data_IF_452100334505
#
_entry.id   IF_452100334505
#
_cell.length_a   1.000
_cell.length_b   1.000
_cell.length_c   1.000
_cell.angle_alpha   90.00
_cell.angle_beta   90.00
_cell.angle_gamma   90.00
#
_symmetry.space_group_name_H-M   'P 1'
#
loop_
_entity.id
_entity.type
_entity.pdbx_description
1 polymer ?
#
# COMPACT_ATOMS: atom_id res chain seq x y z
N UNK A 1 51.25 7.51 14.06
CA UNK A 1 51.02 6.40 14.45
C UNK A 1 49.35 6.60 14.07
N UNK A 2 48.88 5.79 13.05
CA UNK A 2 47.77 5.66 12.13
C UNK A 2 46.87 4.64 13.35
N UNK A 3 45.73 4.77 13.37
CA UNK A 3 44.45 4.14 12.96
C UNK A 3 43.23 4.62 13.40
N UNK A 4 41.87 4.67 12.79
CA UNK A 4 41.75 4.01 11.67
C UNK A 4 40.36 4.44 11.38
N UNK A 5 40.30 4.50 10.44
CA UNK A 5 38.84 5.08 9.02
C UNK A 5 37.61 4.10 8.76
N UNK A 6 37.23 3.63 9.88
CA UNK A 6 36.21 2.47 9.03
C UNK A 6 35.23 3.13 8.56
N UNK A 7 35.51 2.78 6.93
CA UNK A 7 34.32 3.31 6.18
C UNK A 7 32.54 2.61 6.08
N UNK A 8 32.02 3.73 6.58
CA UNK A 8 30.26 2.90 6.30
C UNK A 8 29.87 2.64 5.04
N UNK A 9 30.41 0.84 4.46
CA UNK A 9 29.91 0.54 3.48
C UNK A 9 28.64 0.01 3.08
N UNK A 10 28.41 0.91 1.47
CA UNK A 10 26.99 1.07 1.05
C UNK A 10 26.17 -0.21 1.12
N UNK A 11 25.08 -0.27 1.20
CA UNK A 11 24.06 -1.21 1.11
C UNK A 11 22.76 0.04 0.73
N UNK A 12 22.71 0.84 -0.47
CA UNK A 12 22.25 1.39 -0.80
C UNK A 12 22.04 1.51 -2.65
N UNK A 13 21.26 0.19 -3.23
CA UNK A 13 21.38 0.28 -5.01
C UNK A 13 20.11 0.06 -4.93
N UNK A 14 19.75 -0.92 -4.54
CA UNK A 14 18.35 -1.82 -5.44
C UNK A 14 16.85 -1.05 -4.89
N UNK A 15 16.82 -0.40 -4.08
CA UNK A 15 14.85 0.13 -3.82
C UNK A 15 15.23 1.60 -4.56
N UNK A 16 16.15 2.50 -5.20
CA UNK A 16 15.37 3.48 -5.53
C UNK A 16 15.12 4.07 -7.16
N UNK A 17 15.65 3.01 -8.19
CA UNK A 17 15.82 2.99 -9.39
C UNK A 17 14.58 3.26 -10.22
N UNK A 18 13.94 2.12 -9.47
CA UNK A 18 12.13 1.69 -9.84
C UNK A 18 11.12 2.11 -9.59
N UNK A 19 11.10 2.48 -8.05
CA UNK A 19 10.29 2.90 -7.00
C UNK A 19 9.90 4.77 -7.62
N UNK A 20 10.85 5.47 -7.94
CA UNK A 20 11.14 6.68 -8.60
C UNK A 20 9.86 7.34 -9.67
N UNK A 21 9.97 6.45 -10.76
CA UNK A 21 9.55 6.66 -11.65
C UNK A 21 7.96 5.92 -11.92
N UNK A 22 8.14 4.63 -11.38
CA UNK A 22 6.49 4.46 -11.36
C UNK A 22 6.00 5.39 -10.50
N UNK A 23 6.00 5.78 -9.14
CA UNK A 23 5.55 6.63 -8.06
C UNK A 23 4.99 7.77 -8.83
N UNK A 24 6.09 8.88 -9.80
CA UNK A 24 5.76 9.66 -10.39
C UNK A 24 4.22 9.59 -11.16
N UNK A 25 4.16 8.38 -12.25
CA UNK A 25 3.20 8.28 -13.25
C UNK A 25 2.13 7.75 -12.21
N UNK A 26 2.29 7.44 -11.25
CA UNK A 26 1.18 7.16 -10.54
C UNK A 26 0.43 8.11 -9.70
N UNK A 27 1.76 9.24 -9.31
CA UNK A 27 1.20 10.91 -8.66
C UNK A 27 0.48 11.36 -9.80
N UNK A 28 0.74 11.41 -11.00
CA UNK A 28 -0.04 12.12 -11.93
C UNK A 28 -1.43 11.72 -12.34
N UNK A 29 -1.25 10.40 -12.35
CA UNK A 29 -1.97 10.10 -12.86
C UNK A 29 -3.89 9.80 -11.85
N UNK A 30 -2.97 9.75 -10.84
CA UNK A 30 -3.89 10.28 -9.19
C UNK A 30 -4.53 11.84 -9.55
N UNK A 31 -3.70 12.64 -9.62
CA UNK A 31 -4.33 13.72 -9.74
C UNK A 31 -4.87 14.03 -10.47
N UNK A 32 -4.82 13.43 -11.83
CA UNK A 32 -5.38 14.10 -12.68
C UNK A 32 -6.80 13.19 -12.92
N UNK A 33 -6.73 12.47 -12.08
CA UNK A 33 -8.56 11.37 -12.20
C UNK A 33 -9.12 12.29 -11.22
N UNK A 34 -8.50 12.81 -9.47
CA UNK A 34 -8.96 13.85 -8.82
C UNK A 34 -9.89 15.25 -10.09
N UNK A 35 -8.84 15.79 -10.12
CA UNK A 35 -9.51 16.77 -11.26
C UNK A 35 -10.56 16.43 -12.54
N UNK A 36 -10.03 15.28 -12.91
CA UNK A 36 -11.29 14.77 -14.28
C UNK A 36 -12.63 14.66 -13.19
N UNK A 37 -12.70 13.86 -12.24
CA UNK A 37 -13.75 13.39 -11.59
C UNK A 37 -14.44 15.22 -10.96
N UNK A 38 -13.89 15.83 -10.45
CA UNK A 38 -14.16 17.49 -9.54
C UNK A 38 -15.00 18.00 -10.95
N UNK A 39 -14.09 17.86 -12.52
CA UNK A 39 -14.60 18.66 -13.52
C UNK A 39 -16.26 17.79 -13.84
N UNK A 40 -16.18 16.25 -13.59
CA UNK A 40 -17.22 15.61 -14.42
C UNK A 40 -18.66 15.82 -13.17
N UNK A 41 -18.30 16.10 -12.07
CA UNK A 41 -18.91 16.37 -11.08
C UNK A 41 -19.83 17.34 -11.30
N UNK A 42 -18.95 18.77 -11.08
CA UNK A 42 -19.71 19.58 -10.85
C UNK A 42 -20.07 20.34 -12.33
N UNK A 43 -19.77 19.34 -13.08
CA UNK A 43 -20.95 19.80 -14.89
C UNK A 43 -21.48 18.84 -15.22
N UNK A 44 -21.14 17.79 -16.20
CA UNK A 44 -21.83 17.10 -17.14
C UNK A 44 -22.84 15.89 -16.31
N UNK A 45 -22.04 15.70 -15.12
CA UNK A 45 -22.44 14.79 -13.57
C UNK A 45 -23.88 15.00 -13.18
N UNK A 46 -23.70 16.59 -13.12
CA UNK A 46 -25.19 17.19 -12.77
C UNK A 46 -25.98 17.23 -13.27
N UNK A 47 -26.14 17.33 -14.77
CA UNK A 47 -26.98 17.22 -15.87
C UNK A 47 -27.71 16.32 -15.82
N UNK A 48 -26.57 14.75 -15.89
CA UNK A 48 -26.64 13.42 -15.88
C UNK A 48 -27.85 12.91 -15.26
N UNK A 49 -27.51 13.63 -13.73
CA UNK A 49 -28.28 13.11 -12.34
C UNK A 49 -29.47 13.39 -12.25
N UNK A 50 -29.72 14.58 -13.12
CA UNK A 50 -31.06 15.17 -12.94
C UNK A 50 -31.89 14.35 -13.93
N UNK A 51 -31.60 13.57 -15.36
CA UNK A 51 -32.50 12.94 -15.79
C UNK A 51 -32.39 11.41 -15.58
N UNK A 52 -31.77 10.87 -14.35
CA UNK A 52 -31.74 9.24 -14.02
C UNK A 52 -33.20 9.21 -13.32
N UNK A 53 -33.68 7.93 -13.65
CA UNK A 53 -34.58 7.19 -13.57
C UNK A 53 -34.27 7.07 -11.65
N UNK A 54 -35.43 6.80 -10.66
CA UNK A 54 -34.92 6.89 -9.30
C UNK A 54 -33.90 6.09 -8.79
N UNK A 55 -33.83 4.70 -8.87
CA UNK A 55 -33.14 3.59 -8.70
C UNK A 55 -31.77 4.19 -9.15
N UNK A 56 -31.02 4.28 -10.41
CA UNK A 56 -29.94 5.11 -11.08
C UNK A 56 -29.60 6.44 -10.13
N UNK A 57 -30.68 7.03 -9.73
CA UNK A 57 -30.52 8.36 -9.29
C UNK A 57 -29.80 7.99 -7.79
N UNK A 58 -30.40 6.98 -7.08
CA UNK A 58 -30.12 6.75 -5.71
C UNK A 58 -28.77 6.26 -5.77
N UNK A 59 -28.60 5.07 -6.62
CA UNK A 59 -27.07 4.43 -6.94
C UNK A 59 -26.02 5.87 -7.60
N UNK A 60 -26.30 6.58 -8.44
CA UNK A 60 -25.40 7.38 -8.70
C UNK A 60 -24.41 8.72 -7.24
N UNK A 61 -26.08 9.19 -6.16
CA UNK A 61 -25.41 9.49 -5.35
C UNK A 61 -24.51 9.15 -4.68
N UNK A 62 -25.04 7.92 -4.03
CA UNK A 62 -24.39 7.11 -3.09
C UNK A 62 -22.64 6.90 -3.57
N UNK A 63 -22.63 6.18 -5.05
CA UNK A 63 -21.14 6.23 -5.42
C UNK A 63 -20.64 7.38 -5.67
N UNK A 64 -21.50 8.26 -5.87
CA UNK A 64 -20.37 9.74 -6.21
C UNK A 64 -19.81 10.01 -4.83
N UNK A 65 -20.11 9.90 -3.53
CA UNK A 65 -19.97 10.22 -2.50
C UNK A 65 -18.68 8.96 -2.05
N UNK A 66 -19.23 7.70 -2.78
CA UNK A 66 -18.34 6.81 -1.99
C UNK A 66 -16.62 7.28 -3.31
N UNK A 67 -16.76 7.18 -4.75
CA UNK A 67 -15.82 8.07 -5.26
C UNK A 67 -15.18 9.05 -4.91
N UNK A 68 -15.46 9.96 -4.43
CA UNK A 68 -14.80 10.85 -3.81
C UNK A 68 -13.60 11.16 -2.75
N UNK A 69 -14.73 10.07 -1.44
CA UNK A 69 -13.98 9.71 -0.94
C UNK A 69 -12.63 8.69 -0.93
N UNK A 70 -12.67 7.88 -1.94
CA UNK A 70 -11.86 6.74 -2.32
C UNK A 70 -10.78 7.89 -2.69
N UNK A 71 -10.81 8.69 -3.79
CA UNK A 71 -10.16 9.79 -4.33
C UNK A 71 -9.42 10.57 -3.43
N UNK A 72 -10.13 10.90 -2.37
CA UNK A 72 -9.63 12.42 -1.19
C UNK A 72 -8.18 10.94 -0.62
N UNK A 73 -8.96 9.91 -0.38
CA UNK A 73 -8.24 8.78 0.52
C UNK A 73 -6.87 8.46 -0.43
N UNK A 74 -6.95 8.11 -1.66
CA UNK A 74 -5.70 8.12 -2.19
C UNK A 74 -4.71 9.15 -2.82
N UNK A 75 -5.70 10.22 -2.54
CA UNK A 75 -4.53 11.83 -3.04
C UNK A 75 -4.11 11.93 -1.99
N UNK A 76 -4.44 11.88 -0.43
CA UNK A 76 -3.56 11.76 0.59
C UNK A 76 -2.44 11.23 0.86
N UNK A 77 -2.64 9.69 0.31
CA UNK A 77 -1.35 8.93 0.27
C UNK A 77 -0.71 9.09 -0.77
N UNK A 78 -0.89 9.64 -1.74
CA UNK A 78 0.34 10.38 -2.82
C UNK A 78 1.01 11.37 -2.10
N UNK A 79 0.57 12.50 -1.68
CA UNK A 79 0.87 13.61 -1.44
C UNK A 79 2.00 13.15 -0.05
N UNK A 80 1.11 12.41 0.66
CA UNK A 80 2.53 11.99 1.58
C UNK A 80 3.68 11.14 1.03
N UNK A 81 3.71 10.64 0.19
CA UNK A 81 5.11 9.99 -0.19
C UNK A 81 5.83 11.20 -1.11
N UNK A 82 4.82 11.45 -1.11
CA UNK A 82 5.74 12.93 -1.76
C UNK A 82 6.44 13.70 -1.11
N UNK A 83 6.26 13.92 0.07
CA UNK A 83 6.91 14.62 0.99
C UNK A 83 7.93 13.52 1.58
N UNK A 84 8.04 12.38 1.44
CA UNK A 84 8.89 11.62 2.02
C UNK A 84 9.63 11.40 1.27
N UNK A 85 9.31 10.98 -0.38
CA UNK A 85 10.65 11.48 -1.31
C UNK A 85 11.00 12.91 -1.50
N UNK A 86 10.67 13.84 -1.17
CA UNK A 86 11.23 15.01 -1.13
C UNK A 86 11.87 15.47 0.00
N UNK A 87 11.99 14.39 0.68
CA UNK A 87 12.91 14.37 1.84
C UNK A 87 12.13 15.47 3.31
N UNK A 88 11.10 15.99 3.33
CA UNK A 88 10.52 16.86 4.16
C UNK A 88 9.91 15.86 5.51
N UNK A 89 9.24 14.51 5.16
CA UNK A 89 9.29 13.27 6.23
C UNK A 89 10.15 12.13 6.18
N UNK A 90 10.01 11.49 7.35
CA UNK A 90 10.64 10.29 7.90
C UNK A 90 10.41 9.14 7.55
N UNK A 91 10.41 8.33 6.58
CA UNK A 91 9.73 7.00 6.31
C UNK A 91 9.51 6.18 7.56
N UNK A 92 10.23 6.22 8.30
CA UNK A 92 9.29 5.46 9.53
C UNK A 92 8.23 6.34 9.96
N UNK A 93 7.82 7.62 9.89
CA UNK A 93 6.85 8.44 9.99
C UNK A 93 5.40 7.91 9.50
N UNK A 94 5.64 8.16 7.87
CA UNK A 94 5.37 7.31 6.90
C UNK A 94 4.86 6.20 7.05
N UNK A 95 5.11 4.95 8.29
CA UNK A 95 4.88 4.10 8.09
C UNK A 95 3.58 4.24 9.45
N UNK A 96 3.93 5.32 10.18
CA UNK A 96 2.13 4.94 11.29
C UNK A 96 1.14 4.58 10.23
N UNK A 97 0.63 4.17 11.38
CA UNK A 97 -1.07 4.09 10.84
C UNK A 97 -1.84 4.65 10.38
N UNK A 98 -2.17 5.61 10.70
CA UNK A 98 -2.98 7.04 10.10
C UNK A 98 -2.27 7.54 9.03
N UNK A 99 -1.18 6.86 8.08
CA UNK A 99 -0.46 7.36 6.84
C UNK A 99 -1.17 6.18 6.17
N UNK A 100 -1.21 4.88 6.69
CA UNK A 100 -1.39 3.31 5.80
C UNK A 100 -2.57 3.63 4.88
N UNK A 101 -2.85 3.23 4.16
CA UNK A 101 -3.78 2.82 3.02
C UNK A 101 -4.80 1.73 2.82
N UNK A 102 -6.05 1.40 3.14
CA UNK A 102 -6.47 0.36 3.07
C UNK A 102 -8.08 0.10 2.98
N UNK A 103 -8.20 -0.85 2.11
CA UNK A 103 -9.98 -0.82 2.01
C UNK A 103 -10.86 -1.48 2.75
N UNK A 104 -11.40 -0.47 3.27
CA UNK A 104 -12.44 -0.83 4.25
C UNK A 104 -13.45 -1.42 3.74
N UNK A 105 -14.08 -1.09 2.59
CA UNK A 105 -15.23 -1.06 1.59
C UNK A 105 -15.21 -2.22 0.75
N UNK A 106 -15.80 -2.90 0.62
CA UNK A 106 -15.89 -3.69 -0.93
C UNK A 106 -15.74 -2.93 -1.98
N UNK A 107 -14.99 -3.59 -3.21
CA UNK A 107 -14.64 -2.59 -4.48
C UNK A 107 -16.27 -2.50 -5.03
N UNK A 108 -16.70 -0.94 -5.77
CA UNK A 108 -17.53 -1.07 -6.97
C UNK A 108 -17.59 -1.52 -7.75
N UNK A 109 -18.82 -2.64 -7.75
CA UNK A 109 -18.85 -3.34 -9.05
C UNK A 109 -19.44 -2.70 -10.65
N UNK A 110 -18.77 -1.75 -11.07
CA UNK A 110 -19.49 -0.70 -12.49
C UNK A 110 -19.55 -1.58 -13.32
N UNK A 111 -18.87 -3.06 -13.51
CA UNK A 111 -19.70 -4.30 -15.14
C UNK A 111 -21.30 -4.33 -14.18
N UNK A 112 -21.05 -4.50 -13.27
CA UNK A 112 -22.82 -4.87 -12.90
C UNK A 112 -23.95 -3.38 -12.59
N UNK A 113 -23.59 -2.75 -13.00
CA UNK A 113 -24.34 -1.55 -13.14
C UNK A 113 -24.31 -0.98 -14.34
N UNK A 114 -23.57 -1.93 -15.66
CA UNK A 114 -23.82 -1.38 -16.92
C UNK A 114 -25.20 -1.59 -17.53
N UNK A 115 -25.74 -0.60 -17.85
CA UNK A 115 -27.04 -1.00 -18.59
C UNK A 115 -28.15 -0.49 -17.45
N UNK A 116 -28.20 -0.52 -16.39
CA UNK A 116 -28.83 0.13 -15.32
C UNK A 116 -29.17 1.11 -15.17
N UNK A 117 -28.67 2.41 -16.51
CA UNK A 117 -29.70 3.57 -16.73
C UNK A 117 -28.21 4.83 -15.93
N UNK A 118 -27.10 4.10 -15.50
CA UNK A 118 -26.08 4.75 -14.75
C UNK A 118 -25.37 5.32 -16.19
N UNK A 119 -24.90 6.44 -16.32
CA UNK A 119 -23.87 7.22 -17.24
C UNK A 119 -22.91 6.22 -17.48
N UNK A 120 -22.10 6.32 -18.91
CA UNK A 120 -21.08 5.70 -19.13
C UNK A 120 -19.71 6.23 -18.63
N UNK A 121 -19.61 7.65 -18.70
CA UNK A 121 -18.76 8.23 -18.01
C UNK A 121 -17.93 8.02 -16.71
N UNK A 122 -19.34 8.12 -16.21
CA UNK A 122 -19.31 7.82 -14.36
C UNK A 122 -18.89 6.31 -14.08
N UNK A 123 -19.56 5.56 -14.76
CA UNK A 123 -18.89 4.46 -14.14
C UNK A 123 -17.50 3.95 -14.74
N UNK A 124 -16.87 4.75 -15.89
CA UNK A 124 -15.52 4.85 -16.46
C UNK A 124 -14.52 5.53 -15.39
N UNK A 125 -15.51 6.52 -14.79
CA UNK A 125 -14.38 6.93 -13.53
C UNK A 125 -14.04 6.56 -12.32
N UNK A 126 -15.38 5.54 -12.29
CA UNK A 126 -15.35 4.34 -10.71
C UNK A 126 -14.41 3.40 -11.23
N UNK A 127 -14.68 2.59 -12.41
CA UNK A 127 -13.40 1.62 -12.59
C UNK A 127 -11.83 2.22 -12.43
N UNK A 128 -11.78 3.48 -13.10
CA UNK A 128 -10.43 4.34 -13.02
C UNK A 128 -10.43 4.09 -11.78
N UNK A 129 -10.98 5.22 -10.92
CA UNK A 129 -10.64 5.01 -9.10
C UNK A 129 -10.24 3.47 -8.77
N UNK A 130 -10.78 2.66 -9.16
CA UNK A 130 -11.27 1.20 -7.94
C UNK A 130 -9.68 0.70 -8.48
N UNK A 131 -8.88 0.83 -10.11
CA UNK A 131 -7.75 0.49 -10.25
C UNK A 131 -6.86 1.33 -9.90
N UNK A 132 -6.99 2.22 -9.69
CA UNK A 132 -6.00 3.51 -8.63
C UNK A 132 -6.01 2.66 -7.41
N UNK A 133 -6.68 2.66 -6.04
CA UNK A 133 -7.23 2.79 -4.78
C UNK A 133 -5.92 1.24 -4.95
N UNK A 134 -6.74 0.31 -5.80
CA UNK A 134 -6.19 -1.14 -5.49
C UNK A 134 -4.63 -1.23 -5.56
N UNK A 135 -4.04 -0.28 -7.08
CA UNK A 135 -2.95 0.36 -6.92
C UNK A 135 -1.71 0.41 -5.99
N UNK A 136 -2.76 1.84 -5.45
CA UNK A 136 -2.09 2.18 -3.99
C UNK A 136 -1.86 1.43 -2.88
N UNK A 137 -2.86 0.53 -2.49
CA UNK A 137 -2.83 -0.05 -1.45
C UNK A 137 -1.62 -1.34 -1.56
N UNK A 138 -1.58 -2.00 -2.80
CA UNK A 138 -0.34 -2.89 -3.53
C UNK A 138 0.90 -2.13 -2.54
N UNK A 139 0.75 -0.66 -3.61
CA UNK A 139 2.46 0.11 -2.99
C UNK A 139 2.51 0.19 -1.83
N UNK A 140 0.95 0.51 -1.16
CA UNK A 140 1.56 0.80 0.48
C UNK A 140 2.13 -0.81 1.36
N UNK A 141 1.49 -1.61 0.57
CA UNK A 141 1.69 -3.13 1.47
C UNK A 141 2.99 -3.20 1.10
N UNK A 142 3.73 -2.65 -0.07
CA UNK A 142 4.92 -3.56 -0.75
C UNK A 142 5.98 -2.17 0.18
N UNK A 143 6.06 -1.27 0.35
CA UNK A 143 6.62 -0.36 1.01
C UNK A 143 6.59 -0.72 2.35
N UNK A 144 5.57 -0.74 3.37
CA UNK A 144 5.53 -0.83 4.66
C UNK A 144 5.12 -2.41 5.52
N UNK A 145 4.25 -2.68 4.29
CA UNK A 145 4.01 -4.88 4.81
C UNK A 145 5.01 -5.62 5.38
N UNK A 146 6.41 -5.17 4.20
CA UNK A 146 7.34 -6.38 4.96
C UNK A 146 8.28 -6.20 6.62
N UNK A 147 8.07 -4.95 6.34
CA UNK A 147 8.47 -4.85 8.05
C UNK A 147 7.36 -5.08 9.09
N UNK A 148 6.29 -5.17 9.18
CA UNK A 148 5.36 -5.74 10.14
C UNK A 148 5.29 -7.71 10.17
N UNK A 149 5.75 -8.24 8.59
CA UNK A 149 5.95 -9.73 8.73
C UNK A 149 7.32 -10.13 9.18
N UNK A 150 8.41 -8.59 8.86
CA UNK A 150 9.39 -9.31 9.94
C UNK A 150 9.76 -9.36 10.94
N UNK A 151 8.31 -8.31 12.18
CA UNK A 151 8.69 -8.78 13.47
C UNK A 151 7.27 -9.76 13.79
N UNK A 152 6.57 -10.45 13.02
CA UNK A 152 6.34 -11.99 13.71
C UNK A 152 6.94 -12.94 14.17
N UNK A 153 7.17 -13.40 15.28
CA UNK A 153 8.46 -14.05 15.34
C UNK A 153 8.25 -15.73 14.52
N UNK A 154 9.07 -15.61 13.93
CA UNK A 154 9.30 -17.17 12.88
C UNK A 154 9.70 -18.11 13.87
N UNK A 155 8.28 -19.40 14.12
CA UNK A 155 8.61 -20.24 15.01
C UNK A 155 10.13 -20.83 14.56
N UNK A 156 10.37 -20.82 13.10
CA UNK A 156 11.79 -22.02 12.78
C UNK A 156 12.80 -21.11 13.01
N UNK A 157 12.71 -19.97 13.21
CA UNK A 157 13.68 -19.09 13.22
C UNK A 157 14.00 -19.10 14.85
N UNK A 158 13.17 -19.21 16.00
CA UNK A 158 13.25 -19.75 17.48
C UNK A 158 13.61 -20.92 17.65
N UNK A 159 12.90 -22.15 17.05
CA UNK A 159 13.79 -22.83 16.97
C UNK A 159 15.11 -23.49 16.50
N UNK A 160 15.44 -22.76 15.80
CA UNK A 160 17.01 -23.02 15.00
C UNK A 160 17.77 -22.29 16.20
N UNK A 161 17.86 -21.28 16.61
CA UNK A 161 18.17 -20.35 17.64
C UNK A 161 18.08 -21.10 19.42
N UNK A 162 17.17 -21.88 19.57
CA UNK A 162 17.08 -22.37 20.75
C UNK A 162 17.96 -23.68 20.54
N UNK A 163 18.45 -24.66 19.24
CA UNK A 163 19.48 -25.67 18.88
C UNK A 163 20.62 -25.12 18.63
N UNK A 164 20.83 -23.68 18.27
CA UNK A 164 22.26 -23.17 18.37
C UNK A 164 22.96 -22.97 19.90
N UNK A 165 21.89 -22.29 20.52
CA UNK A 165 21.87 -22.40 22.06
C UNK A 165 22.24 -24.05 22.66
N UNK A 166 21.99 -24.81 22.61
CA UNK A 166 21.93 -26.20 23.21
C UNK A 166 22.91 -26.60 22.64
N UNK A 167 23.34 -26.29 21.16
CA UNK A 167 24.70 -27.21 20.72
C UNK A 167 26.25 -26.11 21.49
N UNK A 168 26.09 -24.85 21.67
CA UNK A 168 26.90 -24.32 21.95
C UNK A 168 27.10 -24.62 24.29
N UNK A 169 25.35 -25.02 24.63
CA UNK A 169 25.57 -25.77 25.86
C UNK A 169 26.24 -26.92 26.23
N UNK A 170 26.91 -27.57 25.34
CA UNK A 170 27.42 -28.65 25.40
C UNK A 170 26.61 -30.02 25.77
N UNK A 171 24.92 -29.94 25.34
CA UNK A 171 23.98 -30.89 25.17
C UNK A 171 24.72 -31.94 23.96
N UNK A 172 25.38 -31.21 22.91
CA UNK A 172 26.11 -32.58 22.29
C UNK A 172 27.54 -32.81 22.37
N UNK A 173 27.66 -33.50 23.22
CA UNK A 173 29.47 -33.95 23.56
C UNK A 173 29.01 -35.45 23.37
N UNK A 174 29.97 -35.47 22.16
CA UNK A 174 29.67 -36.90 21.53
C UNK A 174 30.64 -37.62 22.50
N UNK A 175 31.72 -37.64 23.43
CA UNK A 175 32.10 -37.75 24.55
C UNK A 175 31.69 -38.84 25.44
N UNK A 176 30.71 -37.78 26.02
CA UNK A 176 29.87 -38.47 27.33
C UNK A 176 28.99 -39.68 27.04
N UNK A 177 28.79 -39.86 25.51
CA UNK A 177 27.50 -41.04 25.17
C UNK A 177 28.27 -42.36 25.68
N UNK A 178 30.01 -42.62 25.66
CA UNK A 178 31.11 -43.74 26.15
C UNK A 178 31.63 -43.85 27.33
N UNK A 179 31.08 -43.02 28.61
CA UNK A 179 31.67 -42.74 29.41
C UNK A 179 30.84 -43.80 30.61
N UNK A 180 29.54 -44.59 30.32
CA UNK A 180 28.60 -45.13 30.86
C UNK A 180 28.31 -46.59 30.83
N UNK A 181 29.13 -47.10 30.21
CA UNK A 181 29.46 -48.30 30.18
C UNK A 181 30.61 -49.13 31.14
N UNK A 182 30.37 -49.09 32.32
CA UNK A 182 31.47 -50.21 32.82
C UNK A 182 30.32 -50.62 34.02
#
# INVERSE_FOLDING_TARGET
MAADKSPHEGGDSQDGFTGGKLFDTVFARGMALVEETATYLDGPGRENAKTLPREASLTYSAWSMELTTRLMQAASWLVMQKAVRDGEMRREEAAARKYRIRREEPPLDAAAQQGLGLPQRFLDLVMRSEALFEQICRLDDALYGQRAAASAPNPVNEQISQLQKAAETGAFDPLMVWTRAK
#
